data_IF_940003291103
#
_entry.id   IF_940003291103
#
_cell.length_a   1.000
_cell.length_b   1.000
_cell.length_c   1.000
_cell.angle_alpha   90.00
_cell.angle_beta   90.00
_cell.angle_gamma   90.00
#
_symmetry.space_group_name_H-M   'P 1'
#
loop_
_entity.id
_entity.type
_entity.pdbx_description
1 polymer ?
#
# COMPACT_ATOMS: atom_id res chain seq x y z
N UNK A 1 -36.33 5.40 1.76
CA UNK A 1 -36.89 4.06 0.71
C UNK A 1 -35.45 2.82 1.03
N UNK A 2 -35.92 2.22 1.94
CA UNK A 2 -34.44 1.18 2.18
C UNK A 2 -34.73 0.49 1.31
N UNK A 3 -33.65 -0.92 1.19
CA UNK A 3 -33.35 -1.62 0.00
C UNK A 3 -34.54 -2.91 0.19
N UNK A 4 -35.25 -3.18 -0.73
CA UNK A 4 -35.70 -4.46 -0.42
C UNK A 4 -35.60 -5.75 -0.68
N UNK A 5 -34.21 -6.21 -0.99
CA UNK A 5 -33.42 -6.87 -1.03
C UNK A 5 -31.89 -7.07 0.16
N UNK A 6 -31.60 -8.34 0.28
CA UNK A 6 -30.74 -8.19 1.18
C UNK A 6 -29.47 -8.18 0.35
N UNK A 7 -28.63 -7.88 0.56
CA UNK A 7 -27.62 -7.56 0.18
C UNK A 7 -26.51 -8.48 0.87
N UNK A 8 -25.51 -9.45 0.04
CA UNK A 8 -24.82 -10.73 0.46
C UNK A 8 -23.39 -9.93 1.59
N UNK A 9 -23.07 -10.17 2.27
CA UNK A 9 -22.03 -9.76 3.17
C UNK A 9 -20.45 -10.56 3.13
N UNK A 10 -20.68 -11.29 1.69
CA UNK A 10 -19.29 -12.09 1.76
C UNK A 10 -18.62 -11.15 1.34
N UNK A 11 -17.14 -11.51 2.20
CA UNK A 11 -15.59 -11.59 2.00
C UNK A 11 -15.31 -10.27 0.53
N UNK A 12 -15.70 -11.31 -0.31
CA UNK A 12 -15.23 -11.07 -1.82
C UNK A 12 -16.60 -10.35 -2.91
N UNK A 13 -17.83 -9.90 -2.08
CA UNK A 13 -18.73 -9.17 -2.32
C UNK A 13 -18.54 -7.84 -3.29
N UNK A 14 -19.19 -7.99 -4.34
CA UNK A 14 -18.96 -6.58 -5.09
C UNK A 14 -17.70 -6.78 -6.07
N UNK A 15 -16.50 -7.46 -5.81
CA UNK A 15 -15.02 -7.77 -6.34
C UNK A 15 -14.77 -7.54 -7.60
N UNK A 16 -15.69 -8.19 -8.24
CA UNK A 16 -15.10 -8.71 -9.70
C UNK A 16 -14.66 -7.96 -10.96
N UNK A 17 -14.26 -7.00 -11.00
CA UNK A 17 -13.70 -6.15 -11.69
C UNK A 17 -12.29 -5.40 -10.78
N UNK A 18 -12.45 -5.15 -9.87
CA UNK A 18 -11.65 -4.56 -8.61
C UNK A 18 -10.81 -5.76 -8.39
N UNK A 19 -10.83 -6.95 -8.48
CA UNK A 19 -9.91 -8.10 -8.34
C UNK A 19 -9.60 -8.91 -10.41
N UNK A 20 -9.98 -8.70 -11.07
CA UNK A 20 -10.10 -8.74 -12.42
C UNK A 20 -8.60 -8.27 -12.71
N UNK A 21 -7.77 -9.31 -12.92
CA UNK A 21 -6.71 -8.97 -13.87
C UNK A 21 -6.66 -7.93 -15.05
N UNK A 22 -5.86 -7.34 -15.21
CA UNK A 22 -6.17 -6.07 -16.49
C UNK A 22 -5.77 -6.80 -17.49
N UNK A 23 -6.51 -6.45 -19.14
CA UNK A 23 -5.99 -7.03 -20.00
C UNK A 23 -4.57 -7.55 -20.19
N UNK A 24 -4.13 -8.63 -21.22
CA UNK A 24 -2.93 -9.25 -21.10
C UNK A 24 -1.94 -9.16 -19.76
N UNK A 25 -2.59 -9.48 -18.61
CA UNK A 25 -1.71 -9.54 -17.66
C UNK A 25 -2.44 -10.86 -16.85
N UNK A 26 -2.48 -11.88 -17.48
CA UNK A 26 -3.20 -12.96 -17.15
C UNK A 26 -1.83 -13.43 -16.63
N UNK A 27 -1.58 -14.65 -15.50
CA UNK A 27 -1.17 -15.70 -15.27
C UNK A 27 -0.18 -14.99 -13.73
N UNK A 28 0.96 -15.27 -13.38
CA UNK A 28 1.14 -15.43 -12.02
C UNK A 28 1.42 -13.71 -12.18
N UNK A 29 1.99 -12.81 -10.73
CA UNK A 29 2.92 -11.84 -10.83
C UNK A 29 4.40 -12.19 -11.14
N UNK A 30 5.21 -11.10 -11.66
CA UNK A 30 6.33 -11.08 -12.12
C UNK A 30 7.43 -11.42 -10.71
N UNK A 31 8.32 -12.03 -10.84
CA UNK A 31 9.68 -12.13 -10.22
C UNK A 31 9.89 -11.05 -8.79
N UNK A 32 9.82 -9.59 -9.91
CA UNK A 32 10.48 -8.47 -8.99
C UNK A 32 9.66 -8.39 -8.05
N UNK A 33 8.48 -8.92 -8.25
CA UNK A 33 7.19 -8.64 -6.59
C UNK A 33 7.69 -9.45 -5.57
N UNK A 34 8.40 -10.50 -5.65
CA UNK A 34 8.64 -11.54 -5.05
C UNK A 34 9.91 -10.75 -4.12
N UNK A 35 10.83 -10.57 -5.32
CA UNK A 35 12.38 -9.87 -4.66
C UNK A 35 12.21 -8.74 -4.34
N UNK A 36 11.28 -7.97 -4.11
CA UNK A 36 10.95 -6.67 -3.77
C UNK A 36 11.45 -6.59 -1.80
N UNK A 37 12.41 -5.76 -1.62
CA UNK A 37 13.12 -5.96 -0.25
C UNK A 37 11.95 -4.82 0.84
N UNK A 38 11.40 -5.12 1.54
CA UNK A 38 10.39 -4.17 2.59
C UNK A 38 11.43 -4.51 3.84
N UNK A 39 11.35 -3.41 4.88
CA UNK A 39 11.65 -2.79 6.24
C UNK A 39 10.21 -1.79 6.78
N UNK A 40 10.86 -2.28 8.08
CA UNK A 40 9.79 -1.26 8.51
C UNK A 40 9.60 0.15 8.72
N UNK A 41 8.45 0.64 8.48
CA UNK A 41 8.57 2.34 8.43
C UNK A 41 8.13 2.29 6.73
N UNK A 42 8.56 1.99 5.85
CA UNK A 42 8.36 1.82 4.61
C UNK A 42 6.82 2.18 4.11
N UNK A 43 6.25 2.42 3.78
CA UNK A 43 5.44 3.36 2.35
C UNK A 43 4.94 2.16 1.85
N UNK A 44 4.05 1.51 1.86
CA UNK A 44 3.31 0.47 0.60
C UNK A 44 1.85 0.75 0.64
N UNK A 45 1.75 0.20 -1.18
CA UNK A 45 0.68 0.53 -1.87
C UNK A 45 -0.12 -0.81 -1.41
N UNK A 46 -1.35 -1.54 -1.24
CA UNK A 46 -1.95 -2.48 -1.28
C UNK A 46 -2.66 -2.76 -2.24
N UNK A 47 -1.97 -3.64 -3.44
CA UNK A 47 -2.86 -3.80 -4.87
C UNK A 47 -2.96 -5.28 -5.02
N UNK A 48 -4.06 -5.79 -4.62
CA UNK A 48 -4.64 -7.28 -4.71
C UNK A 48 -4.21 -7.95 -6.69
N UNK A 49 -3.54 -9.13 -6.02
CA UNK A 49 -3.41 -9.71 -7.40
C UNK A 49 -4.41 -11.13 -7.46
N UNK A 50 -5.07 -11.38 -7.89
CA UNK A 50 -6.18 -12.14 -8.03
C UNK A 50 -5.38 -13.85 -7.87
N UNK A 51 -4.13 -13.88 -8.78
CA UNK A 51 -4.16 -15.27 -8.88
C UNK A 51 -3.71 -16.03 -7.83
N UNK A 52 -3.12 -14.87 -6.90
CA UNK A 52 -2.75 -16.13 -5.20
C UNK A 52 -3.95 -14.95 -4.12
N UNK A 53 -4.28 -16.77 -3.77
CA UNK A 53 -5.94 -16.09 -3.79
C UNK A 53 -5.19 -16.13 -1.48
N UNK A 54 -4.22 -16.24 -1.32
CA UNK A 54 -3.76 -17.01 0.02
C UNK A 54 -3.10 -15.43 0.48
N UNK A 55 -3.67 -14.78 1.79
CA UNK A 55 -3.28 -13.94 2.53
C UNK A 55 -3.78 -12.05 1.51
N UNK A 56 -4.75 -12.16 0.95
CA UNK A 56 -5.63 -11.63 0.10
C UNK A 56 -6.06 -10.68 0.97
N UNK A 57 -6.22 -9.13 1.13
CA UNK A 57 -6.55 -8.23 1.95
C UNK A 57 -8.39 -8.20 1.70
N UNK A 58 -9.14 -7.90 2.45
CA UNK A 58 -10.39 -7.28 2.32
C UNK A 58 -10.39 -5.93 1.54
N UNK A 59 -11.31 -6.23 0.34
CA UNK A 59 -11.49 -4.90 -0.68
C UNK A 59 -11.96 -3.60 -0.54
N UNK A 60 -12.13 -3.31 0.79
CA UNK A 60 -11.60 -1.97 1.54
C UNK A 60 -9.93 -1.53 1.11
N UNK A 61 -9.17 -2.12 1.63
CA UNK A 61 -7.88 -2.14 1.56
C UNK A 61 -7.35 -1.89 0.29
N UNK A 62 -7.90 -2.75 -0.81
CA UNK A 62 -7.57 -2.48 -2.34
C UNK A 62 -7.59 -0.83 -2.37
N UNK A 63 -5.91 -0.35 -3.59
CA UNK A 63 -5.73 0.60 -3.60
C UNK A 63 -4.92 1.52 -2.46
N UNK A 64 -5.12 1.30 -1.02
CA UNK A 64 -4.66 1.79 0.10
C UNK A 64 -3.02 2.21 0.25
N UNK A 65 -2.67 3.41 0.89
CA UNK A 65 -1.26 2.94 1.53
C UNK A 65 -1.16 2.98 2.70
N UNK A 66 -0.57 2.45 3.24
CA UNK A 66 -0.19 2.19 4.26
C UNK A 66 1.24 1.79 5.33
N UNK A 67 1.57 1.90 6.27
CA UNK A 67 2.84 1.59 6.72
C UNK A 67 3.41 0.28 7.67
N UNK A 68 3.86 -0.17 7.16
CA UNK A 68 5.39 -1.55 7.69
C UNK A 68 5.19 -1.26 9.12
N UNK A 69 4.34 -2.11 9.64
CA UNK A 69 5.11 -2.37 11.15
C UNK A 69 5.43 -3.77 11.74
N UNK A 70 5.10 -4.46 10.82
CA UNK A 70 6.31 -5.83 10.94
C UNK A 70 6.23 -6.67 9.56
N UNK A 71 7.76 -7.35 9.74
CA UNK A 71 8.01 -8.15 8.27
C UNK A 71 7.67 -9.44 8.94
N UNK A 72 7.07 -10.21 8.15
CA UNK A 72 7.28 -11.63 8.45
C UNK A 72 7.72 -12.98 7.05
N UNK A 73 7.90 -13.57 7.42
CA UNK A 73 8.85 -14.63 5.85
C UNK A 73 8.32 -14.25 4.83
N UNK A 74 6.79 -14.45 4.45
CA UNK A 74 6.10 -14.59 3.50
C UNK A 74 5.16 -13.11 3.36
N UNK A 75 4.93 -12.91 4.45
CA UNK A 75 3.74 -11.52 4.68
C UNK A 75 4.18 -10.20 5.20
N UNK A 76 3.61 -8.91 5.10
CA UNK A 76 3.98 -7.43 5.84
C UNK A 76 2.41 -7.64 6.56
N UNK A 77 2.88 -6.86 7.75
CA UNK A 77 1.89 -6.24 8.27
C UNK A 77 1.63 -4.59 8.08
N UNK A 78 0.63 -4.46 7.49
CA UNK A 78 0.63 -3.12 7.03
C UNK A 78 -0.14 -2.28 8.07
N UNK A 79 -0.16 -0.99 8.76
CA UNK A 79 -0.96 0.11 9.09
C UNK A 79 -2.05 0.80 9.01
N UNK A 80 -2.94 0.89 8.61
CA UNK A 80 -3.61 1.89 7.91
C UNK A 80 -4.39 2.70 8.40
N UNK A 81 -5.56 3.75 8.37
CA UNK A 81 -6.49 4.25 8.99
C UNK A 81 -8.05 4.17 7.93
N UNK A 82 -8.64 3.25 8.92
CA UNK A 82 -10.32 2.75 8.31
C UNK A 82 -11.44 3.75 9.17
N UNK A 83 -12.02 4.85 8.28
CA UNK A 83 -12.88 5.13 8.88
C UNK A 83 -14.11 4.19 9.57
N UNK A 84 -14.80 4.43 10.65
CA UNK A 84 -15.62 3.32 10.77
C UNK A 84 -17.16 4.19 11.36
N UNK A 85 -17.77 4.46 10.95
CA UNK A 85 -19.05 5.39 11.37
C UNK A 85 -18.16 6.51 11.49
N UNK A 86 -18.48 7.50 12.75
CA UNK A 86 -17.74 8.32 12.82
C UNK A 86 -16.29 8.57 13.38
N UNK A 87 -15.75 7.65 13.73
CA UNK A 87 -14.12 7.56 14.09
C UNK A 87 -12.98 6.69 12.71
N UNK A 88 -12.26 7.43 13.46
CA UNK A 88 -10.71 7.16 12.81
C UNK A 88 -10.26 6.03 13.35
N UNK A 89 -10.12 4.73 12.64
CA UNK A 89 -9.11 3.65 13.40
C UNK A 89 -8.16 3.29 12.71
N UNK A 90 -7.08 2.82 13.56
CA UNK A 90 -5.81 2.33 12.96
C UNK A 90 -5.66 0.95 12.55
N UNK A 91 -5.87 0.30 11.81
CA UNK A 91 -6.01 -1.11 11.36
C UNK A 91 -4.97 -1.40 10.89
N UNK A 92 -4.39 -2.81 11.88
CA UNK A 92 -3.10 -3.48 11.68
C UNK A 92 -3.74 -4.93 10.57
N UNK A 93 -2.84 -4.93 9.56
CA UNK A 93 -3.31 -6.39 8.53
C UNK A 93 -2.23 -6.77 8.29
N UNK A 94 -1.99 -8.12 8.12
CA UNK A 94 -1.36 -8.78 7.07
C UNK A 94 -1.67 -9.40 5.91
N UNK A 95 -0.83 -8.78 5.10
CA UNK A 95 -0.90 -9.11 3.67
C UNK A 95 0.37 -9.83 2.98
N UNK A 96 0.02 -10.56 1.91
CA UNK A 96 1.02 -11.41 1.50
C UNK A 96 1.93 -10.49 0.32
N UNK A 97 3.22 -10.58 0.16
CA UNK A 97 4.42 -9.97 -0.78
C UNK A 97 3.48 -9.42 -2.20
N UNK A 98 2.85 -10.41 -2.63
CA UNK A 98 2.30 -10.64 -4.05
C UNK A 98 1.08 -9.31 -3.95
N UNK A 99 0.59 -9.23 -2.95
CA UNK A 99 -0.55 -8.10 -2.48
C UNK A 99 0.20 -7.07 -2.62
N UNK A 100 1.40 -6.73 -2.33
CA UNK A 100 1.76 -5.34 -2.12
C UNK A 100 2.90 -4.38 -2.96
N UNK A 101 3.43 -3.36 -3.01
CA UNK A 101 3.80 -3.10 -3.93
C UNK A 101 4.39 -1.57 -3.06
N UNK A 102 5.99 -0.94 -3.16
CA UNK A 102 6.46 0.32 -2.86
C UNK A 102 5.92 1.24 -3.24
N UNK A 103 5.22 2.40 -1.93
CA UNK A 103 4.38 3.05 -2.35
C UNK A 103 5.56 4.37 -2.85
N UNK A 104 4.84 5.22 -3.94
CA UNK A 104 5.95 6.37 -4.93
C UNK A 104 5.46 8.17 -4.02
N UNK A 105 4.85 7.45 -2.96
CA UNK A 105 4.18 8.66 -2.27
C UNK A 105 5.08 9.82 -1.78
N UNK A 106 6.26 9.31 -1.07
CA UNK A 106 7.25 9.84 -0.48
C UNK A 106 8.34 10.37 -1.13
N UNK A 107 8.80 10.00 -2.39
CA UNK A 107 9.54 10.09 -3.12
C UNK A 107 10.31 10.78 -3.44
N UNK A 108 9.53 12.15 -3.34
CA UNK A 108 9.49 13.48 -4.22
C UNK A 108 9.96 14.19 -3.49
N UNK A 109 9.15 14.05 -2.10
CA UNK A 109 9.10 14.62 -0.71
C UNK A 109 10.83 14.55 -0.49
N UNK A 110 11.28 12.89 -0.23
CA UNK A 110 12.33 12.79 0.13
C UNK A 110 13.68 13.51 -0.82
N UNK A 111 13.62 13.85 -1.99
CA UNK A 111 13.99 14.52 -2.56
C UNK A 111 14.20 15.61 -3.22
N UNK A 112 13.08 16.78 -2.74
CA UNK A 112 12.97 17.84 -2.20
C UNK A 112 14.14 18.26 -0.90
N UNK A 113 13.80 17.52 0.23
CA UNK A 113 14.71 17.25 1.61
C UNK A 113 16.06 17.50 1.22
N UNK A 114 16.34 16.64 0.56
CA UNK A 114 17.71 16.14 -0.04
C UNK A 114 18.29 17.40 -0.32
N UNK A 115 17.42 17.63 -1.84
CA UNK A 115 18.19 18.74 -2.08
C UNK A 115 18.42 19.99 -1.37
N UNK A 116 17.50 20.74 -0.48
CA UNK A 116 17.42 21.55 0.15
C UNK A 116 18.62 21.58 0.92
N UNK A 117 18.56 20.74 1.78
CA UNK A 117 19.68 20.14 2.36
C UNK A 117 21.01 20.18 1.76
N UNK A 118 21.53 19.92 0.91
CA UNK A 118 22.55 20.60 -0.07
C UNK A 118 22.82 21.52 -0.14
N UNK A 119 21.45 22.83 -0.94
CA UNK A 119 21.80 24.21 -0.66
C UNK A 119 21.98 24.77 0.09
N UNK A 120 21.37 24.69 1.49
CA UNK A 120 21.32 24.83 2.51
C UNK A 120 23.56 24.52 3.33
N UNK A 121 23.78 23.73 2.87
CA UNK A 121 25.35 22.88 3.33
C UNK A 121 26.09 23.78 2.48
N UNK A 122 26.01 23.97 1.39
CA UNK A 122 26.62 24.89 0.05
C UNK A 122 26.78 26.46 0.72
N UNK A 123 25.05 26.60 1.02
CA UNK A 123 25.08 28.33 1.20
C UNK A 123 26.01 28.61 2.70
N UNK A 124 26.12 27.81 3.46
CA UNK A 124 26.64 27.90 4.57
C UNK A 124 28.14 28.05 4.70
N UNK A 125 29.03 26.96 4.01
CA UNK A 125 29.98 26.90 3.13
C UNK A 125 30.61 28.34 2.49
N UNK A 126 29.75 28.75 1.58
CA UNK A 126 30.45 29.75 0.73
C UNK A 126 29.54 31.38 1.52
N UNK A 127 29.08 31.49 2.74
CA UNK A 127 28.82 32.27 3.87
C UNK A 127 27.87 32.87 2.98
N UNK A 128 26.74 32.78 2.11
CA UNK A 128 25.80 33.21 1.56
C UNK A 128 24.30 33.15 2.44
N UNK A 129 23.47 33.78 2.72
CA UNK A 129 22.41 33.23 3.48
C UNK A 129 21.64 32.83 2.49
N UNK A 130 21.03 31.07 3.46
CA UNK A 130 20.79 30.41 2.31
C UNK A 130 19.26 30.42 2.15
#
# INVERSE_FOLDING_TARGET
MGKLHTISKGYRHGTRDKYAKKYRSKGLPGVSRYLTTFKRGDYVDIVVDSSVQKGMPYSFYHGRTGVVFNVNRNALGVEMTKIVGNRQLRKRIHVRIEHVRKSRCNEDFLKRVRENDRKRMDAKLLGEKA
#
